data_IF_424821094414
#
_entry.id   IF_424821094414
#
_cell.length_a   1.000
_cell.length_b   1.000
_cell.length_c   1.000
_cell.angle_alpha   90.00
_cell.angle_beta   90.00
_cell.angle_gamma   90.00
#
_symmetry.space_group_name_H-M   'P 1'
#
loop_
_entity.id
_entity.type
_entity.pdbx_description
1 polymer ?
#
# COMPACT_ATOMS: atom_id res chain seq x y z
N UNK A 1 -8.12 -40.19 -5.23
CA UNK A 1 -7.74 -40.19 -6.36
C UNK A 1 -6.76 -38.76 -6.42
N UNK A 2 -5.40 -39.19 -7.17
CA UNK A 2 -5.01 -37.95 -7.59
C UNK A 2 -5.32 -36.93 -8.13
N UNK A 3 -5.33 -35.54 -7.98
CA UNK A 3 -5.79 -34.16 -8.57
C UNK A 3 -5.09 -34.23 -10.21
N UNK A 4 -3.78 -34.46 -10.35
CA UNK A 4 -2.59 -34.35 -11.26
C UNK A 4 -1.38 -35.08 -11.62
N UNK A 5 -0.83 -35.27 -12.42
CA UNK A 5 0.19 -36.18 -11.95
C UNK A 5 1.35 -34.93 -12.66
N UNK A 6 2.55 -34.90 -12.50
CA UNK A 6 3.63 -34.36 -13.38
C UNK A 6 4.23 -34.81 -14.31
N UNK A 7 4.61 -34.00 -15.62
CA UNK A 7 5.37 -34.65 -17.00
C UNK A 7 6.21 -35.39 -16.45
N UNK A 8 6.96 -36.56 -17.72
CA UNK A 8 8.45 -36.91 -17.75
C UNK A 8 9.46 -36.01 -18.42
N UNK A 9 8.61 -34.88 -19.15
CA UNK A 9 9.25 -34.14 -19.46
C UNK A 9 10.02 -32.95 -18.63
N UNK A 10 11.00 -32.58 -18.58
CA UNK A 10 11.76 -31.64 -17.67
C UNK A 10 11.84 -30.18 -18.42
N UNK A 11 11.77 -28.92 -17.88
CA UNK A 11 12.02 -27.97 -18.39
C UNK A 11 13.40 -27.29 -17.55
N UNK A 12 14.27 -26.91 -18.13
CA UNK A 12 15.13 -26.13 -17.00
C UNK A 12 14.25 -24.24 -17.22
N UNK A 13 14.56 -23.86 -15.94
CA UNK A 13 14.00 -22.37 -15.89
C UNK A 13 15.07 -21.80 -15.51
N UNK A 14 15.75 -20.38 -15.87
CA UNK A 14 16.60 -19.94 -15.52
C UNK A 14 15.74 -18.61 -14.42
N UNK A 15 16.41 -18.22 -13.44
CA UNK A 15 16.16 -17.11 -12.88
C UNK A 15 17.31 -16.08 -12.48
N UNK A 16 17.22 -14.88 -11.80
CA UNK A 16 18.76 -14.28 -11.26
C UNK A 16 18.23 -13.98 -10.06
N UNK A 17 18.95 -14.24 -8.96
CA UNK A 17 18.53 -14.02 -7.37
C UNK A 17 19.92 -13.29 -7.23
N UNK A 18 19.72 -11.56 -6.44
CA UNK A 18 21.49 -11.09 -6.12
C UNK A 18 21.86 -10.62 -6.89
N UNK A 19 21.42 -10.73 -8.57
CA UNK A 19 22.49 -10.54 -9.48
C UNK A 19 23.13 -11.66 -9.56
N UNK A 20 23.10 -12.94 -9.01
CA UNK A 20 23.39 -14.26 -9.75
C UNK A 20 22.44 -14.54 -10.66
N UNK A 21 23.21 -15.73 -11.61
CA UNK A 21 22.17 -16.15 -12.66
C UNK A 21 21.86 -18.22 -11.42
N UNK A 22 20.65 -18.14 -11.64
CA UNK A 22 20.48 -19.49 -11.10
C UNK A 22 19.87 -20.56 -11.96
N UNK A 23 19.07 -22.07 -11.70
CA UNK A 23 18.32 -22.60 -12.52
C UNK A 23 17.73 -23.72 -11.63
N UNK A 24 16.78 -23.81 -11.98
CA UNK A 24 15.67 -25.23 -11.89
C UNK A 24 15.31 -25.85 -12.52
N UNK A 25 14.87 -27.56 -12.43
CA UNK A 25 14.74 -28.39 -13.05
C UNK A 25 13.11 -28.33 -12.66
N UNK A 26 12.01 -27.92 -13.97
CA UNK A 26 10.70 -28.00 -13.19
C UNK A 26 10.21 -28.61 -14.01
N UNK A 27 8.96 -29.56 -13.72
CA UNK A 27 7.70 -30.28 -14.23
C UNK A 27 6.66 -30.43 -14.47
N UNK A 28 5.83 -29.87 -15.95
CA UNK A 28 4.42 -29.47 -15.81
C UNK A 28 3.51 -30.16 -15.36
N UNK A 29 2.44 -29.68 -14.61
CA UNK A 29 0.98 -29.78 -14.41
C UNK A 29 0.42 -30.47 -15.15
N UNK A 30 -0.05 -32.07 -15.12
CA UNK A 30 -0.96 -32.17 -15.88
C UNK A 30 -2.03 -33.24 -15.06
N UNK A 31 -3.49 -32.27 -15.63
CA UNK A 31 -4.94 -32.41 -14.85
C UNK A 31 -5.18 -34.30 -15.17
N UNK A 32 -5.77 -35.28 -14.05
CA UNK A 32 -6.02 -36.36 -13.89
C UNK A 32 -7.49 -36.77 -14.32
N UNK A 33 -8.16 -35.77 -13.50
CA UNK A 33 -9.34 -35.89 -13.60
C UNK A 33 -10.47 -34.55 -13.76
N UNK A 34 -11.72 -34.40 -13.58
CA UNK A 34 -12.39 -33.20 -13.67
C UNK A 34 -12.52 -32.39 -12.28
N UNK A 35 -11.92 -31.26 -12.08
CA UNK A 35 -12.04 -30.81 -10.77
C UNK A 35 -12.14 -28.98 -11.15
N UNK A 36 -13.53 -28.22 -10.38
CA UNK A 36 -13.37 -26.67 -10.94
C UNK A 36 -14.04 -26.76 -12.41
N UNK A 37 -13.40 -25.53 -12.82
CA UNK A 37 -13.17 -25.18 -14.35
C UNK A 37 -12.06 -26.26 -15.18
N UNK A 38 -11.21 -26.79 -14.30
CA UNK A 38 -10.18 -27.44 -15.07
C UNK A 38 -11.12 -29.39 -15.67
N UNK A 39 -10.88 -29.59 -16.99
CA UNK A 39 -10.93 -30.79 -17.59
C UNK A 39 -9.68 -31.65 -17.28
N UNK A 40 -9.80 -33.02 -16.83
CA UNK A 40 -9.13 -34.02 -17.04
C UNK A 40 -8.22 -34.31 -18.48
N UNK A 41 -6.59 -34.16 -18.74
CA UNK A 41 -5.41 -34.51 -19.92
C UNK A 41 -5.61 -32.66 -19.56
N UNK A 42 -6.00 -31.41 -19.08
CA UNK A 42 -5.21 -30.14 -19.42
C UNK A 42 -3.98 -29.97 -18.80
N UNK A 43 -3.23 -29.47 -19.65
CA UNK A 43 -2.00 -29.25 -19.53
C UNK A 43 -1.92 -27.64 -18.37
N UNK A 44 -1.01 -27.71 -17.14
CA UNK A 44 -1.29 -26.12 -16.50
C UNK A 44 0.41 -25.87 -16.37
N UNK A 45 1.21 -24.99 -15.72
CA UNK A 45 1.83 -24.30 -15.36
C UNK A 45 2.92 -25.60 -14.92
N UNK A 46 4.06 -24.82 -14.43
CA UNK A 46 5.39 -25.70 -14.31
C UNK A 46 5.89 -25.80 -12.64
N UNK A 47 6.05 -26.67 -12.28
CA UNK A 47 6.66 -27.03 -10.60
C UNK A 47 7.58 -27.45 -10.93
N UNK A 48 8.25 -27.12 -9.61
CA UNK A 48 9.72 -27.86 -9.20
C UNK A 48 9.85 -29.45 -8.41
N UNK A 49 8.51 -29.77 -7.65
CA UNK A 49 7.93 -30.41 -7.03
C UNK A 49 6.47 -30.89 -7.12
N UNK A 50 5.88 -32.22 -6.15
CA UNK A 50 4.87 -32.34 -5.94
C UNK A 50 4.17 -31.53 -5.11
N UNK A 51 5.09 -30.81 -3.68
CA UNK A 51 4.59 -30.28 -2.77
C UNK A 51 4.67 -28.73 -3.56
N UNK A 52 4.94 -28.17 -4.24
CA UNK A 52 4.35 -27.18 -4.49
C UNK A 52 3.07 -26.81 -5.25
N UNK A 53 2.51 -28.05 -5.68
CA UNK A 53 0.57 -27.42 -5.96
C UNK A 53 0.31 -28.83 -4.59
N UNK A 54 -1.02 -28.41 -3.86
CA UNK A 54 -1.66 -29.23 -3.24
C UNK A 54 -2.72 -30.31 -4.21
N UNK A 55 -2.87 -31.98 -4.05
CA UNK A 55 -3.39 -32.47 -4.42
C UNK A 55 -4.91 -32.63 -3.92
N UNK A 56 -4.93 -31.74 -2.79
CA UNK A 56 -6.01 -31.69 -2.57
C UNK A 56 -6.43 -29.88 -2.61
N UNK A 57 -8.23 -29.62 -2.48
CA UNK A 57 -8.50 -28.51 -3.29
C UNK A 57 -8.65 -28.19 -4.48
N UNK A 58 -9.25 -26.98 -4.96
CA UNK A 58 -9.58 -26.64 -6.52
C UNK A 58 -8.18 -26.04 -6.86
N UNK A 59 -6.85 -25.83 -6.00
CA UNK A 59 -5.75 -24.86 -6.48
C UNK A 59 -5.54 -25.15 -7.70
N UNK A 60 -5.04 -24.43 -8.91
CA UNK A 60 -4.48 -24.67 -10.02
C UNK A 60 -3.63 -23.78 -10.70
N UNK A 61 -2.64 -24.05 -11.48
CA UNK A 61 -2.10 -22.96 -12.44
C UNK A 61 -2.15 -23.34 -13.95
N UNK A 62 -2.96 -22.11 -14.67
CA UNK A 62 -3.61 -22.32 -15.21
C UNK A 62 -2.72 -22.09 -16.61
N UNK A 63 -1.80 -21.21 -16.71
CA UNK A 63 -0.81 -20.63 -17.80
C UNK A 63 -0.11 -21.55 -17.84
N UNK A 64 1.02 -22.31 -19.21
CA UNK A 64 1.72 -22.92 -19.32
C UNK A 64 3.26 -22.21 -19.02
N UNK A 65 3.48 -20.80 -18.95
CA UNK A 65 4.57 -19.87 -18.53
C UNK A 65 4.70 -19.99 -17.16
N UNK A 66 3.76 -20.13 -16.40
CA UNK A 66 3.82 -20.29 -14.99
C UNK A 66 4.79 -20.65 -14.47
N UNK A 67 5.40 -21.00 -13.04
CA UNK A 67 6.73 -21.53 -12.56
C UNK A 67 6.06 -21.17 -11.00
N UNK A 68 6.45 -22.71 -10.40
CA UNK A 68 5.94 -22.68 -9.20
C UNK A 68 7.38 -23.38 -8.44
N UNK A 69 8.11 -23.13 -7.52
CA UNK A 69 9.72 -23.94 -7.51
C UNK A 69 10.19 -23.02 -6.01
N UNK A 70 11.26 -23.78 -5.43
CA UNK A 70 12.03 -23.35 -4.45
C UNK A 70 10.84 -23.04 -3.27
N UNK A 71 10.31 -24.15 -2.88
CA UNK A 71 9.77 -24.07 -1.71
C UNK A 71 8.95 -23.67 -1.55
N UNK A 72 8.31 -22.85 -2.70
CA UNK A 72 6.42 -21.97 -2.51
C UNK A 72 5.62 -23.22 -2.61
N UNK A 73 3.79 -23.00 -2.03
CA UNK A 73 3.04 -23.47 -1.94
C UNK A 73 1.92 -23.16 -1.92
N UNK A 74 1.39 -23.72 -3.22
CA UNK A 74 0.10 -23.26 -3.67
C UNK A 74 -0.88 -24.18 -3.49
N UNK A 75 -2.06 -23.51 -2.29
CA UNK A 75 -3.10 -24.54 -1.49
C UNK A 75 -4.44 -23.85 -1.89
N UNK A 76 -5.43 -24.81 -1.31
CA UNK A 76 -6.58 -24.27 -1.03
C UNK A 76 -7.31 -24.42 -2.60
N UNK A 77 -7.96 -23.40 -2.83
CA UNK A 77 -8.86 -23.35 -3.90
C UNK A 77 -8.11 -22.08 -4.98
N UNK A 78 -6.51 -21.45 -4.67
CA UNK A 78 -6.48 -20.46 -5.29
C UNK A 78 -5.86 -20.57 -6.91
N UNK A 79 -6.44 -19.73 -7.38
CA UNK A 79 -6.18 -20.06 -8.49
C UNK A 79 -4.84 -18.54 -8.83
N UNK A 80 -3.53 -19.32 -10.00
CA UNK A 80 -3.08 -18.50 -11.08
C UNK A 80 -3.00 -18.42 -12.28
N UNK A 81 -3.41 -17.24 -13.00
CA UNK A 81 -3.92 -16.71 -14.31
C UNK A 81 -2.69 -16.46 -14.99
N UNK A 82 -2.68 -16.48 -16.09
CA UNK A 82 -1.77 -15.55 -16.98
C UNK A 82 0.03 -16.42 -16.41
N UNK A 83 0.88 -15.22 -16.80
CA UNK A 83 2.15 -15.43 -16.34
C UNK A 83 2.51 -15.43 -15.59
N UNK A 84 2.74 -16.57 -14.01
CA UNK A 84 2.84 -16.38 -12.82
C UNK A 84 4.03 -16.85 -12.85
N UNK A 85 4.84 -15.94 -11.81
CA UNK A 85 5.87 -16.58 -11.04
C UNK A 85 5.88 -16.57 -9.11
N UNK A 86 6.11 -17.62 -9.14
CA UNK A 86 6.36 -18.02 -7.34
C UNK A 86 7.09 -18.79 -6.56
N UNK A 87 7.97 -18.66 -6.03
CA UNK A 87 9.34 -18.82 -5.17
C UNK A 87 9.16 -18.41 -3.71
N UNK A 88 10.61 -19.42 -3.44
CA UNK A 88 11.37 -18.87 -2.20
C UNK A 88 10.17 -18.93 -1.28
N UNK A 89 10.12 -19.88 -0.67
CA UNK A 89 8.40 -20.55 0.13
C UNK A 89 7.14 -19.18 0.71
N UNK A 90 7.12 -18.59 -0.68
CA UNK A 90 5.99 -17.96 -0.67
C UNK A 90 4.10 -18.92 -0.74
N UNK A 91 3.67 -18.57 0.24
CA UNK A 91 2.54 -19.36 0.35
C UNK A 91 1.16 -18.72 -0.41
N UNK A 92 0.28 -19.34 -1.16
CA UNK A 92 -1.02 -19.32 -1.80
C UNK A 92 -1.89 -19.88 -1.47
N UNK A 93 -2.76 -19.98 -0.41
CA UNK A 93 -4.10 -20.28 -0.10
C UNK A 93 -5.59 -20.22 -0.37
N UNK A 94 -6.50 -20.43 0.38
CA UNK A 94 -7.69 -20.06 0.18
C UNK A 94 -8.13 -20.11 -1.33
N UNK A 95 -8.89 -18.85 -1.00
CA UNK A 95 -9.69 -18.49 -2.90
C UNK A 95 -9.06 -17.63 -3.47
N UNK A 96 -7.48 -17.29 -3.04
CA UNK A 96 -6.77 -16.29 -3.04
C UNK A 96 -6.44 -16.13 -4.92
N UNK A 97 -6.50 -15.02 -5.38
CA UNK A 97 -6.09 -14.77 -7.31
C UNK A 97 -5.21 -14.08 -7.41
N UNK A 98 -4.25 -14.70 -7.90
CA UNK A 98 -3.20 -14.48 -8.57
C UNK A 98 -3.33 -14.00 -10.42
N UNK A 99 -3.11 -13.23 -10.61
CA UNK A 99 -3.06 -13.03 -12.12
C UNK A 99 -1.97 -11.99 -12.99
N UNK A 100 -0.79 -12.64 -13.55
CA UNK A 100 0.10 -11.74 -14.19
C UNK A 100 1.43 -11.36 -13.63
N UNK A 101 1.00 -12.24 -12.15
CA UNK A 101 1.95 -11.54 -10.83
C UNK A 101 3.11 -12.53 -10.22
N UNK A 102 4.44 -11.44 -9.31
CA UNK A 102 5.30 -12.45 -9.21
C UNK A 102 5.13 -12.40 -7.79
N UNK A 103 4.98 -13.18 -7.01
CA UNK A 103 4.79 -13.66 -5.66
C UNK A 103 6.69 -14.70 -4.88
N UNK A 104 6.99 -13.75 -3.96
CA UNK A 104 8.30 -14.45 -3.62
C UNK A 104 8.87 -14.09 -2.01
N UNK A 105 9.93 -15.22 -1.24
CA UNK A 105 10.52 -14.67 -0.48
C UNK A 105 9.43 -14.81 0.99
N UNK A 106 9.02 -15.66 1.25
CA UNK A 106 8.23 -16.10 2.23
C UNK A 106 6.51 -14.88 2.11
N UNK A 107 6.67 -14.48 1.05
CA UNK A 107 5.23 -13.60 1.10
C UNK A 107 3.43 -14.81 1.10
N UNK A 108 2.96 -14.62 1.94
CA UNK A 108 1.76 -15.26 2.18
C UNK A 108 0.53 -14.65 1.56
N UNK A 109 -0.02 -14.90 0.91
CA UNK A 109 -1.12 -14.61 -0.09
C UNK A 109 -2.91 -15.68 0.49
N UNK A 110 -3.40 -15.16 0.92
CA UNK A 110 -4.63 -15.79 1.47
C UNK A 110 -6.06 -15.69 1.50
N UNK A 111 -6.98 -15.93 1.92
CA UNK A 111 -7.90 -15.72 2.37
C UNK A 111 -9.01 -15.22 0.25
N UNK A 112 -9.98 -14.19 -0.15
CA UNK A 112 -10.14 -14.17 -1.38
C UNK A 112 -9.47 -12.44 -1.98
N UNK A 113 -8.23 -12.59 -1.44
CA UNK A 113 -7.35 -11.48 -2.35
C UNK A 113 -6.76 -11.56 -3.30
N UNK A 114 -6.91 -10.59 -4.17
CA UNK A 114 -6.41 -10.16 -5.53
C UNK A 114 -4.68 -10.04 -5.75
N UNK A 115 -4.07 -10.49 -6.22
CA UNK A 115 -2.49 -10.03 -6.51
C UNK A 115 -2.76 -9.56 -8.19
N UNK A 116 -3.14 -8.83 -8.95
CA UNK A 116 -3.03 -8.81 -10.23
C UNK A 116 -1.80 -7.76 -10.53
N UNK A 117 -1.55 -8.02 -12.11
CA UNK A 117 -0.02 -7.38 -12.66
C UNK A 117 0.70 -6.91 -11.50
N UNK A 118 1.23 -7.15 -10.70
CA UNK A 118 1.94 -6.68 -9.18
C UNK A 118 2.84 -7.52 -8.60
N UNK A 119 4.23 -7.22 -8.23
CA UNK A 119 5.54 -7.69 -7.21
C UNK A 119 5.25 -7.72 -5.88
N UNK A 120 4.78 -8.73 -5.20
CA UNK A 120 4.71 -9.14 -3.80
C UNK A 120 6.17 -9.67 -3.10
N UNK A 121 7.15 -9.69 -2.73
CA UNK A 121 8.21 -10.04 -2.09
C UNK A 121 8.54 -10.16 -0.28
N UNK A 122 9.09 -10.79 -0.12
CA UNK A 122 9.49 -10.32 1.24
C UNK A 122 8.54 -10.94 2.50
N UNK A 123 8.47 -11.07 3.60
CA UNK A 123 8.01 -11.39 5.28
C UNK A 123 6.47 -10.53 5.05
N UNK A 124 5.44 -10.63 4.10
CA UNK A 124 4.30 -10.19 4.05
C UNK A 124 3.02 -10.60 3.72
N UNK A 125 2.08 -10.47 4.24
CA UNK A 125 0.65 -11.33 4.23
C UNK A 125 -0.60 -10.28 3.66
N UNK A 126 -1.16 -10.94 2.70
CA UNK A 126 -1.89 -10.22 1.66
C UNK A 126 -3.49 -11.39 2.24
N UNK A 127 -4.42 -10.46 2.64
CA UNK A 127 -5.39 -11.49 2.97
C UNK A 127 -6.77 -11.08 3.12
N UNK A 128 -7.84 -11.49 3.49
CA UNK A 128 -9.47 -10.79 3.53
C UNK A 128 -9.55 -10.97 2.25
N UNK A 129 -10.33 -9.47 1.65
CA UNK A 129 -10.84 -9.06 0.32
C UNK A 129 -10.06 -8.15 -0.24
N UNK A 130 -8.60 -8.15 0.05
CA UNK A 130 -7.65 -7.11 -0.45
C UNK A 130 -7.61 -7.11 -2.02
N UNK A 131 -7.19 -6.16 -2.61
CA UNK A 131 -7.04 -5.96 -4.02
C UNK A 131 -5.38 -5.27 -4.48
N UNK A 132 -4.15 -6.15 -4.91
CA UNK A 132 -3.02 -5.57 -5.17
C UNK A 132 -2.89 -5.33 -6.46
N UNK A 133 -2.89 -3.90 -7.07
CA UNK A 133 -3.10 -4.46 -8.36
C UNK A 133 -2.36 -3.14 -9.60
N UNK A 134 -2.41 -3.33 -10.81
CA UNK A 134 -1.70 -2.13 -11.73
C UNK A 134 -0.48 -1.94 -11.14
N UNK A 135 0.44 -2.51 -11.81
CA UNK A 135 2.31 -2.51 -11.53
C UNK A 135 2.62 -1.89 -10.08
N UNK A 136 1.63 -2.34 -9.02
CA UNK A 136 1.82 -2.13 -7.63
C UNK A 136 3.26 -2.93 -6.74
N UNK A 137 3.90 -2.26 -6.01
CA UNK A 137 5.20 -3.15 -5.35
C UNK A 137 5.24 -2.93 -3.97
N UNK A 138 4.88 -4.33 -3.78
CA UNK A 138 5.03 -4.86 -2.41
C UNK A 138 6.27 -5.36 -1.92
N UNK A 139 7.08 -4.85 -0.62
CA UNK A 139 8.36 -5.45 -0.29
C UNK A 139 7.79 -5.39 1.46
N UNK A 140 7.37 -6.80 2.19
CA UNK A 140 7.76 -6.90 2.98
C UNK A 140 9.23 -7.02 3.78
N UNK A 141 9.38 -6.52 4.96
CA UNK A 141 10.87 -6.30 5.36
C UNK A 141 10.50 -5.94 6.84
N UNK A 142 11.28 -7.22 8.12
CA UNK A 142 11.32 -7.04 9.28
C UNK A 142 12.47 -6.52 9.62
N UNK A 143 12.33 -6.13 10.84
CA UNK A 143 14.02 -5.50 11.50
C UNK A 143 14.59 -4.55 11.25
N UNK A 144 13.76 -3.24 10.26
CA UNK A 144 14.48 -2.41 9.89
C UNK A 144 13.88 -1.35 11.20
N UNK A 145 12.76 -1.58 11.57
CA UNK A 145 12.18 -0.55 12.56
C UNK A 145 12.28 -1.22 14.30
N UNK A 146 11.60 -0.45 15.17
CA UNK A 146 11.62 -0.79 16.39
C UNK A 146 10.95 -1.82 17.02
N UNK A 147 9.69 -2.17 16.39
CA UNK A 147 9.31 -3.64 16.66
C UNK A 147 9.87 -4.60 15.54
N UNK A 148 10.39 -5.44 15.72
CA UNK A 148 11.01 -6.82 14.90
C UNK A 148 9.93 -7.95 14.50
N UNK A 149 8.79 -7.58 14.85
CA UNK A 149 8.17 -8.79 14.73
C UNK A 149 6.57 -8.47 13.88
N UNK A 150 6.57 -7.86 13.60
CA UNK A 150 5.46 -7.09 12.48
C UNK A 150 5.74 -7.22 11.39
N UNK A 151 5.02 -7.86 10.14
CA UNK A 151 5.22 -7.99 9.39
C UNK A 151 4.38 -6.54 8.25
N UNK A 152 4.74 -6.78 7.37
CA UNK A 152 3.80 -6.01 6.46
C UNK A 152 2.30 -6.52 6.19
N UNK A 153 1.22 -6.08 6.27
CA UNK A 153 -0.30 -6.39 6.22
C UNK A 153 -1.11 -5.65 5.32
N UNK A 154 -1.75 -6.68 4.43
CA UNK A 154 -3.11 -5.78 3.57
C UNK A 154 -3.86 -6.22 3.56
N UNK A 155 -5.26 -5.99 4.12
CA UNK A 155 -6.05 -6.68 4.86
C UNK A 155 -7.42 -6.65 4.81
N UNK A 156 -8.50 -6.65 5.01
CA UNK A 156 -10.31 -6.38 4.76
C UNK A 156 -10.54 -6.16 3.42
N UNK A 157 -10.71 -4.76 2.48
CA UNK A 157 -11.45 -4.72 1.63
C UNK A 157 -10.56 -3.24 0.80
N UNK A 158 -9.67 -3.16 1.43
CA UNK A 158 -8.22 -2.45 1.04
C UNK A 158 -7.82 -2.70 -0.34
N UNK A 159 -8.17 -1.22 -1.20
CA UNK A 159 -7.59 -1.52 -2.51
C UNK A 159 -6.24 -0.82 -2.50
N UNK A 160 -5.23 -1.42 -3.43
CA UNK A 160 -3.65 -0.92 -3.65
C UNK A 160 -3.48 -0.81 -5.24
N UNK A 161 -3.58 0.22 -5.68
CA UNK A 161 -3.62 -0.02 -7.30
C UNK A 161 -1.70 0.90 -7.13
N UNK A 162 -1.04 1.06 -8.61
CA UNK A 162 0.41 1.85 -8.86
C UNK A 162 0.79 2.59 -8.03
N UNK A 163 1.08 1.37 -6.69
CA UNK A 163 1.67 2.03 -5.36
C UNK A 163 2.67 1.37 -4.90
N UNK A 164 3.09 2.02 -3.93
CA UNK A 164 4.93 0.84 -3.48
C UNK A 164 4.82 1.22 -2.08
N UNK A 165 4.58 -0.42 -1.10
CA UNK A 165 4.13 -0.54 0.02
C UNK A 165 5.46 -1.40 0.29
N UNK A 166 6.12 -0.67 1.84
CA UNK A 166 7.21 -1.20 1.57
C UNK A 166 7.26 -1.37 3.42
N UNK A 167 8.18 -2.10 3.68
CA UNK A 167 8.48 -2.43 5.54
C UNK A 167 7.29 -2.91 6.24
N UNK A 168 7.14 -2.72 6.83
CA UNK A 168 6.00 -3.40 8.51
C UNK A 168 4.65 -2.19 8.07
N UNK A 169 4.39 -1.67 6.86
CA UNK A 169 2.95 -1.06 6.48
C UNK A 169 2.03 -1.72 6.62
N UNK A 170 0.92 -1.08 7.19
CA UNK A 170 -0.67 -1.61 7.51
C UNK A 170 -1.46 -1.25 6.48
N UNK A 171 -1.98 -1.84 5.68
CA UNK A 171 -3.28 -0.94 4.62
C UNK A 171 -4.21 -1.95 4.97
N UNK A 172 -5.75 -1.24 5.66
CA UNK A 172 -6.95 -2.41 5.63
C UNK A 172 -7.92 -1.43 6.22
N UNK A 173 -9.17 -1.91 6.69
CA UNK A 173 -10.18 -1.68 6.02
C UNK A 173 -10.89 -1.64 4.58
N UNK A 174 -11.80 -0.18 3.94
CA UNK A 174 -12.28 0.29 2.82
C UNK A 174 -11.41 1.14 2.40
N UNK A 175 -9.95 0.62 2.85
CA UNK A 175 -8.97 1.99 2.13
C UNK A 175 -8.60 1.84 1.07
N UNK A 176 -8.62 3.32 0.10
CA UNK A 176 -8.16 3.08 -1.14
C UNK A 176 -6.67 4.06 -1.58
N UNK A 177 -6.02 3.24 -1.95
CA UNK A 177 -4.43 3.72 -2.25
C UNK A 177 -4.17 3.66 -3.73
N UNK A 178 -4.14 4.93 -4.60
CA UNK A 178 -3.60 4.91 -5.98
C UNK A 178 -2.15 5.46 -6.29
N UNK A 179 -1.24 5.55 -6.61
CA UNK A 179 -0.06 6.44 -6.62
C UNK A 179 0.49 6.95 -5.69
N UNK A 180 0.92 5.88 -4.63
CA UNK A 180 1.33 6.50 -3.22
C UNK A 180 2.49 5.47 -2.76
N UNK A 181 3.26 6.26 -2.18
CA UNK A 181 4.52 5.52 -1.27
C UNK A 181 4.07 5.75 0.01
N UNK A 182 4.03 3.79 0.40
CA UNK A 182 3.95 3.79 2.16
C UNK A 182 4.98 2.70 2.39
N UNK A 183 5.72 3.35 3.51
CA UNK A 183 6.56 2.95 3.87
C UNK A 183 6.73 3.02 6.07
N UNK A 184 7.81 1.78 6.31
CA UNK A 184 8.22 1.94 7.84
C UNK A 184 6.67 1.10 8.79
N UNK A 185 6.28 1.61 9.49
CA UNK A 185 5.48 1.22 10.07
C UNK A 185 3.54 1.97 9.83
N UNK A 186 3.61 2.65 8.45
CA UNK A 186 2.86 3.65 8.38
C UNK A 186 1.34 2.93 8.40
N UNK A 187 0.03 3.16 8.46
CA UNK A 187 -1.38 2.67 8.62
C UNK A 187 -2.19 3.76 7.84
N UNK A 188 -2.65 2.87 7.14
CA UNK A 188 -4.02 3.35 6.11
C UNK A 188 -4.98 2.62 6.29
N UNK A 189 -6.45 3.00 6.81
CA UNK A 189 -7.45 2.50 7.24
C UNK A 189 -8.48 2.97 7.09
N UNK A 190 -9.68 2.21 7.37
CA UNK A 190 -10.98 2.88 7.51
C UNK A 190 -11.55 3.18 5.90
N UNK A 191 -12.14 4.05 5.83
CA UNK A 191 -11.91 4.76 4.34
C UNK A 191 -11.11 5.53 3.89
N UNK A 192 -10.07 5.91 4.28
CA UNK A 192 -8.94 6.12 3.88
C UNK A 192 -8.58 6.21 2.51
N UNK A 193 -8.64 7.85 1.73
CA UNK A 193 -8.48 7.69 0.46
C UNK A 193 -7.09 8.31 -0.25
N UNK A 194 -6.33 7.60 -0.63
CA UNK A 194 -4.73 8.22 -0.76
C UNK A 194 -4.84 8.13 -2.58
N UNK A 195 -4.77 9.01 -3.12
CA UNK A 195 -4.91 9.52 -4.28
C UNK A 195 -3.80 10.02 -5.20
N UNK A 196 -2.73 9.71 -5.16
CA UNK A 196 -2.09 10.26 -6.47
C UNK A 196 -1.90 10.23 -8.05
N UNK A 197 -1.06 10.80 -8.47
CA UNK A 197 -1.30 11.03 -10.31
C UNK A 197 -0.06 10.21 -10.85
N UNK A 198 0.29 10.25 -12.25
CA UNK A 198 1.16 9.82 -12.63
C UNK A 198 2.64 11.14 -12.95
N UNK A 199 2.29 12.15 -12.18
CA UNK A 199 3.55 13.22 -11.91
C UNK A 199 4.19 13.05 -10.46
N UNK A 200 2.68 13.04 -9.53
CA UNK A 200 3.13 12.91 -7.85
C UNK A 200 2.34 12.19 -7.35
N UNK A 201 3.00 11.31 -6.43
CA UNK A 201 2.73 10.51 -5.50
C UNK A 201 2.13 10.64 -4.29
N UNK A 202 1.29 10.18 -3.42
CA UNK A 202 0.99 10.24 -2.21
C UNK A 202 2.10 9.78 -1.39
N UNK A 203 2.73 10.34 -0.52
CA UNK A 203 4.30 9.97 0.72
C UNK A 203 3.41 9.78 1.99
N UNK A 204 3.24 8.53 2.88
CA UNK A 204 3.53 8.06 3.76
C UNK A 204 4.34 7.12 4.88
N UNK A 205 4.66 8.18 5.74
CA UNK A 205 5.94 7.52 6.19
C UNK A 205 6.08 7.25 7.75
N UNK A 206 7.10 6.88 8.02
CA UNK A 206 7.27 6.16 9.72
C UNK A 206 6.25 5.97 10.09
N UNK A 207 5.30 6.21 11.31
CA UNK A 207 4.36 5.78 11.96
C UNK A 207 3.11 7.06 11.55
N UNK A 208 2.87 7.34 10.55
CA UNK A 208 1.81 8.08 10.05
C UNK A 208 0.52 7.08 9.93
N UNK A 209 -0.45 8.01 10.17
CA UNK A 209 -1.84 7.39 10.27
C UNK A 209 -2.55 8.05 9.46
N UNK A 210 -3.32 7.35 8.59
CA UNK A 210 -3.94 7.92 7.68
C UNK A 210 -5.60 7.15 7.91
N UNK A 211 -6.74 7.64 8.58
CA UNK A 211 -8.06 6.88 8.47
C UNK A 211 -8.97 8.23 8.53
N UNK A 212 -10.18 7.33 8.91
CA UNK A 212 -11.75 8.27 8.94
C UNK A 212 -11.50 8.06 7.27
N UNK A 213 -12.60 9.52 7.16
CA UNK A 213 -12.99 9.40 5.63
C UNK A 213 -11.72 10.08 5.18
N UNK A 214 -10.63 10.00 5.43
CA UNK A 214 -9.25 11.56 5.07
C UNK A 214 -9.64 11.04 3.79
N UNK A 215 -8.85 12.29 3.12
CA UNK A 215 -8.51 12.38 1.65
C UNK A 215 -7.10 12.98 1.66
N UNK A 216 -6.26 12.47 0.66
CA UNK A 216 -4.58 12.85 0.22
C UNK A 216 -4.85 12.67 -0.63
N UNK A 217 -4.75 14.14 -1.80
CA UNK A 217 -5.08 14.07 -2.91
C UNK A 217 -3.63 14.96 -3.53
N UNK A 218 -2.91 13.87 -4.88
CA UNK A 218 -2.00 14.96 -5.04
C UNK A 218 -2.32 15.88 -6.18
N UNK A 219 -1.40 16.98 -6.52
CA UNK A 219 -1.86 18.46 -6.91
C UNK A 219 -1.20 18.15 -8.27
N UNK A 220 -1.97 18.83 -9.47
CA UNK A 220 -1.08 18.64 -10.85
C UNK A 220 0.26 19.42 -11.12
N UNK A 221 0.23 20.28 -10.00
CA UNK A 221 1.65 21.34 -10.10
C UNK A 221 2.81 20.58 -10.02
N UNK A 222 4.21 20.76 -10.50
CA UNK A 222 5.61 20.00 -9.56
C UNK A 222 5.91 20.03 -8.52
N UNK A 223 5.89 18.70 -8.02
CA UNK A 223 6.34 18.76 -6.31
C UNK A 223 5.02 18.60 -5.73
N UNK A 224 3.84 18.54 -6.22
CA UNK A 224 2.73 18.75 -5.69
C UNK A 224 1.96 17.33 -4.55
N UNK A 225 3.23 16.97 -4.25
CA UNK A 225 3.02 15.71 -3.48
C UNK A 225 2.84 15.94 -1.78
N UNK A 226 1.90 15.15 -1.39
CA UNK A 226 1.38 15.12 -0.11
C UNK A 226 1.76 14.74 0.80
N UNK A 227 2.48 14.88 1.92
CA UNK A 227 4.15 14.14 2.55
C UNK A 227 3.52 13.89 4.17
N UNK A 228 3.43 13.01 4.80
CA UNK A 228 2.99 13.08 6.04
C UNK A 228 3.87 11.78 6.41
N UNK A 229 4.55 12.63 7.87
CA UNK A 229 5.38 12.06 8.15
C UNK A 229 5.57 11.86 9.80
N UNK A 230 6.63 11.00 10.52
CA UNK A 230 6.64 10.45 11.76
C UNK A 230 5.35 9.96 12.26
N UNK A 231 4.81 11.24 13.50
CA UNK A 231 4.35 10.24 14.15
C UNK A 231 2.15 10.97 13.69
N UNK A 232 2.63 11.70 12.32
CA UNK A 232 1.42 12.46 12.13
C UNK A 232 -0.09 11.75 11.42
N UNK A 233 -1.22 12.44 12.00
CA UNK A 233 -2.10 11.65 11.70
C UNK A 233 -3.07 12.38 11.10
N UNK A 234 -3.99 11.77 9.75
CA UNK A 234 -4.99 12.61 9.23
C UNK A 234 -5.98 12.02 9.36
N UNK A 235 -7.66 12.14 9.95
CA UNK A 235 -8.13 11.40 10.23
C UNK A 235 -9.76 11.93 9.98
N UNK A 236 -10.88 11.69 9.98
CA UNK A 236 -12.07 12.42 10.36
C UNK A 236 -12.74 12.38 8.52
N UNK A 237 -12.97 13.87 8.24
CA UNK A 237 -13.12 13.68 6.84
C UNK A 237 -12.36 15.24 6.12
N UNK A 238 -11.03 15.23 6.92
CA UNK A 238 -9.99 15.89 6.31
C UNK A 238 -9.48 16.00 4.92
N UNK A 239 -9.12 17.27 4.31
CA UNK A 239 -8.68 17.13 2.80
C UNK A 239 -7.36 17.71 2.42
N UNK A 240 -6.27 16.91 2.12
CA UNK A 240 -5.65 17.24 2.35
C UNK A 240 -4.81 17.33 0.93
N UNK A 241 -4.57 18.85 -0.06
CA UNK A 241 -4.67 18.73 -1.41
C UNK A 241 -2.91 19.34 -1.53
N UNK A 242 -2.54 19.03 -2.86
CA UNK A 242 -1.39 19.50 -3.14
C UNK A 242 0.12 19.33 -2.24
N UNK A 243 0.74 20.43 -2.40
CA UNK A 243 2.43 20.12 -1.73
C UNK A 243 2.23 20.61 -0.35
N UNK A 244 2.25 19.00 0.75
CA UNK A 244 1.78 19.93 1.69
C UNK A 244 2.92 18.50 2.60
N UNK A 245 3.70 19.00 3.93
CA UNK A 245 4.20 18.61 4.50
C UNK A 245 4.12 18.60 5.90
N UNK A 246 3.46 17.37 6.49
CA UNK A 246 3.17 16.97 7.69
C UNK A 246 4.64 16.31 8.68
N UNK A 247 5.05 17.15 9.15
CA UNK A 247 5.96 16.52 9.93
C UNK A 247 5.62 16.03 11.63
N UNK A 248 6.40 16.34 12.30
CA UNK A 248 6.23 16.04 13.86
C UNK A 248 5.21 15.99 14.85
N UNK A 249 4.16 15.30 14.97
CA UNK A 249 3.15 15.42 15.78
C UNK A 249 1.87 16.46 15.39
N UNK A 250 1.48 16.25 14.24
CA UNK A 250 0.58 17.07 13.43
C UNK A 250 -0.85 16.17 13.69
N UNK A 251 -1.72 17.07 13.88
CA UNK A 251 -3.33 16.05 13.62
C UNK A 251 -4.09 16.78 12.89
N UNK A 252 -4.57 16.36 11.83
CA UNK A 252 -5.65 17.14 10.91
C UNK A 252 -6.86 15.91 10.97
N UNK A 253 -8.01 16.52 11.45
CA UNK A 253 -9.57 15.93 11.95
C UNK A 253 -10.58 16.94 11.10
N UNK A 254 -11.69 15.99 11.59
CA UNK A 254 -13.24 16.48 11.47
C UNK A 254 -13.34 17.11 9.71
N UNK A 255 -13.64 18.09 9.74
CA UNK A 255 -13.80 18.77 8.31
C UNK A 255 -12.91 20.11 7.76
N UNK A 256 -11.33 19.70 8.40
CA UNK A 256 -10.63 20.28 8.19
C UNK A 256 -9.87 20.69 6.57
N UNK A 257 -9.82 21.76 5.93
CA UNK A 257 -8.97 21.49 4.29
C UNK A 257 -7.80 21.83 4.19
N UNK A 258 -7.05 21.66 4.09
CA UNK A 258 -5.65 21.91 3.44
C UNK A 258 -5.05 21.54 2.08
N UNK A 259 -5.38 23.25 1.10
CA UNK A 259 -4.93 22.69 -0.25
C UNK A 259 -3.85 23.97 -0.44
N UNK A 260 -3.53 23.93 -1.56
CA UNK A 260 -2.78 24.51 -2.65
C UNK A 260 -0.93 24.03 -2.14
N UNK A 261 -0.16 25.16 -1.57
CA UNK A 261 1.20 25.06 -1.02
C UNK A 261 2.26 25.88 -1.41
N UNK A 262 3.34 25.45 -1.09
CA UNK A 262 3.82 24.89 0.29
C UNK A 262 2.87 24.95 1.66
N UNK A 263 2.20 23.61 1.96
CA UNK A 263 2.05 24.47 3.19
C UNK A 263 2.94 23.37 4.01
N UNK A 264 3.86 23.74 5.21
CA UNK A 264 4.61 22.93 6.06
C UNK A 264 3.45 22.92 7.87
N UNK A 265 3.71 21.94 7.99
CA UNK A 265 3.12 21.53 9.75
C UNK A 265 3.99 20.73 9.85
N UNK A 266 4.57 21.13 11.59
CA UNK A 266 5.60 20.61 12.10
C UNK A 266 5.01 20.92 13.60
N UNK A 267 5.91 19.91 14.42
CA UNK A 267 5.79 20.33 16.28
C UNK A 267 4.42 20.61 16.98
N UNK A 268 3.58 19.61 16.99
CA UNK A 268 2.65 19.56 17.89
C UNK A 268 1.22 20.65 17.43
N UNK A 269 1.16 20.43 15.86
CA UNK A 269 0.00 21.32 15.53
C UNK A 269 -1.51 20.24 14.96
N UNK A 270 -2.38 20.83 15.71
CA UNK A 270 -3.56 20.64 15.54
C UNK A 270 -4.51 21.44 14.29
N UNK A 271 -5.32 20.68 13.70
CA UNK A 271 -5.65 21.47 12.68
C UNK A 271 -7.41 20.93 12.75
N UNK A 272 -8.36 21.43 13.04
CA UNK A 272 -10.04 20.84 13.71
C UNK A 272 -10.57 21.82 13.02
N UNK A 273 -12.56 21.23 13.52
CA UNK A 273 -13.56 21.96 12.85
C UNK A 273 -13.34 21.95 11.46
N UNK A 274 -14.05 22.93 11.01
CA UNK A 274 -14.21 23.50 9.43
C UNK A 274 -13.07 24.27 8.91
N UNK A 275 -11.72 23.96 9.87
CA UNK A 275 -10.67 25.36 9.40
C UNK A 275 -10.21 25.01 7.75
N UNK A 276 -9.73 26.06 7.10
CA UNK A 276 -9.28 26.11 5.65
C UNK A 276 -7.77 26.55 5.64
N UNK A 277 -6.99 26.49 5.63
CA UNK A 277 -5.74 26.53 5.22
C UNK A 277 -4.89 26.71 3.54
N UNK A 278 -4.92 27.65 2.90
CA UNK A 278 -4.30 27.52 1.63
C UNK A 278 -3.35 28.29 1.11
N UNK A 279 -2.00 28.21 0.33
CA UNK A 279 -1.59 28.84 -0.58
C UNK A 279 0.01 28.31 0.83
N UNK A 280 0.93 29.52 0.81
CA UNK A 280 2.36 29.24 0.63
C UNK A 280 2.12 29.83 2.67
N UNK A 281 2.09 28.34 3.59
CA UNK A 281 1.74 28.71 4.88
C UNK A 281 2.41 27.93 5.32
N UNK A 282 3.23 28.09 6.65
CA UNK A 282 3.87 27.24 7.74
C UNK A 282 3.19 27.22 9.06
N UNK A 283 3.03 26.49 9.55
CA UNK A 283 2.29 26.48 10.96
C UNK A 283 3.63 25.91 11.99
N UNK A 284 3.63 26.14 13.07
CA UNK A 284 4.93 25.24 13.72
C UNK A 284 4.68 25.61 15.29
N UNK A 285 5.36 24.86 16.02
CA UNK A 285 5.38 24.48 17.44
C UNK A 285 4.29 25.35 18.28
N UNK A 286 3.47 23.96 18.56
CA UNK A 286 2.00 23.77 19.15
C UNK A 286 1.03 24.94 18.91
N UNK A 287 1.01 24.93 17.52
CA UNK A 287 -0.23 25.64 17.01
C UNK A 287 -1.95 25.02 17.06
N UNK A 288 -2.80 25.20 17.42
CA UNK A 288 -4.54 24.94 17.60
C UNK A 288 -4.62 25.57 16.62
N UNK A 289 -5.66 24.77 15.35
CA UNK A 289 -6.74 25.70 14.33
C UNK A 289 -7.83 25.11 14.75
N UNK A 290 -9.33 25.51 15.16
CA UNK A 290 -10.11 24.67 15.05
C UNK A 290 -11.59 25.42 14.57
N UNK A 291 -12.91 25.52 14.70
CA UNK A 291 -13.77 25.82 14.18
C UNK A 291 -13.81 26.09 12.97
N UNK A 292 -14.07 27.46 12.23
CA UNK A 292 -14.34 28.06 10.82
C UNK A 292 -13.01 28.78 10.39
N UNK A 293 -12.16 28.80 11.55
CA UNK A 293 -10.86 29.90 10.79
C UNK A 293 -10.15 29.31 9.43
N UNK A 294 -10.28 30.96 9.09
CA UNK A 294 -9.35 30.18 7.38
C UNK A 294 -8.02 31.32 7.29
N UNK A 295 -6.88 30.28 6.93
CA UNK A 295 -5.75 31.57 6.94
C UNK A 295 -5.19 30.84 5.41
N UNK A 296 -5.65 32.16 4.76
CA UNK A 296 -5.22 31.98 3.12
C UNK A 296 -3.93 33.02 2.94
N UNK A 297 -3.01 32.38 2.26
CA UNK A 297 -1.55 32.86 2.17
C UNK A 297 -1.68 34.00 0.78
N UNK A 298 -1.97 35.10 0.41
CA UNK A 298 -1.38 35.48 -0.82
C UNK A 298 -0.53 35.13 -1.37
N UNK A 299 -1.02 35.43 -3.34
CA UNK A 299 0.37 35.00 -4.14
C UNK A 299 1.56 35.80 -4.15
N UNK A 300 2.85 35.28 -3.24
CA UNK A 300 3.95 35.32 -3.41
C UNK A 300 4.28 35.74 -1.78
N UNK A 301 3.40 36.02 -1.09
CA UNK A 301 3.69 35.99 0.48
C UNK A 301 3.49 34.75 1.74
N UNK A 302 3.78 34.50 2.32
CA UNK A 302 4.27 33.42 3.05
C UNK A 302 3.75 33.77 4.63
N UNK A 303 2.52 33.31 5.05
CA UNK A 303 1.68 33.33 6.41
C UNK A 303 2.58 32.09 7.70
N UNK A 304 3.25 32.50 8.35
CA UNK A 304 3.85 31.81 9.74
C UNK A 304 3.24 32.12 10.42
N UNK A 305 2.43 31.25 11.29
CA UNK A 305 2.26 30.59 12.41
C UNK A 305 3.36 29.95 13.57
N UNK A 306 3.87 30.72 14.41
CA UNK A 306 4.37 29.89 15.30
C UNK A 306 4.43 29.91 16.77
N UNK A 307 4.52 28.80 17.46
CA UNK A 307 4.40 29.03 19.26
C UNK A 307 3.41 28.58 19.41
N UNK A 308 2.88 28.61 20.80
CA UNK A 308 2.04 28.56 21.52
C UNK A 308 0.43 29.36 21.25
N UNK A 309 0.05 29.00 19.77
CA UNK A 309 -1.74 30.04 19.53
C UNK A 309 -2.95 28.93 19.30
N UNK A 310 -3.53 29.85 20.16
CA UNK A 310 -5.29 28.85 19.47
C UNK A 310 -6.08 29.55 18.93
N UNK A 311 -6.49 29.61 17.55
CA UNK A 311 -7.12 30.22 16.68
C UNK A 311 -8.35 29.55 16.16
N UNK A 312 -9.72 30.24 16.80
CA UNK A 312 -10.82 29.75 16.52
C UNK A 312 -11.75 30.48 16.38
N UNK A 313 -13.29 30.14 16.80
CA UNK A 313 -14.25 30.93 15.83
C UNK A 313 -14.24 31.34 14.22
N UNK A 314 -14.24 32.23 13.73
CA UNK A 314 -14.23 32.74 12.61
C UNK A 314 -13.23 33.23 11.73
N UNK A 315 -11.84 33.33 12.91
CA UNK A 315 -10.91 34.08 12.16
C UNK A 315 -10.61 33.77 10.96
N UNK A 316 -9.59 35.28 10.37
CA UNK A 316 -9.46 35.30 9.10
C UNK A 316 -8.18 35.66 8.74
N UNK A 317 -7.12 35.17 8.63
CA UNK A 317 -5.58 35.31 8.69
C UNK A 317 -5.08 34.99 7.10
N UNK A 318 -5.10 36.36 6.93
CA UNK A 318 -4.12 36.77 5.65
C UNK A 318 -2.99 37.54 5.20
N UNK A 319 -2.34 37.50 6.53
CA UNK A 319 -0.95 37.60 6.78
C UNK A 319 -0.28 37.69 7.77
N UNK A 320 1.24 37.07 8.40
CA UNK A 320 2.41 36.48 9.50
C UNK A 320 1.71 37.44 10.49
N UNK A 321 0.83 37.45 11.86
CA UNK A 321 0.84 37.90 12.85
C UNK A 321 1.96 38.68 13.08
N UNK A 322 1.91 39.52 13.52
CA UNK A 322 3.29 40.29 14.09
C UNK A 322 3.91 39.61 15.94
N UNK A 323 4.54 39.69 16.05
CA UNK A 323 4.68 38.78 17.36
C UNK A 323 4.34 39.95 18.36
N UNK A 324 3.53 39.59 19.63
CA UNK A 324 3.05 39.89 20.41
C UNK A 324 2.01 40.41 20.29
N UNK A 325 1.11 40.14 19.26
CA UNK A 325 -0.03 40.44 18.89
C UNK A 325 -1.03 39.47 19.01
N UNK A 326 -1.24 38.65 19.80
CA UNK A 326 -2.13 37.27 19.94
C UNK A 326 -2.84 37.66 21.69
#
# INVERSE_FOLDING_TARGET
MNKYQLSEATRVFRYTRHGEPYTVTLRQLIALCDFADVSAGTHGGWVESEENLSQQGSCWVYDHNSVVFAGAKVRGNARLSQTCVVHHDAVIGDDAWIDAAEISDGAHVSGRAMVQCSVVRGECHIFGDARVMQNSLVVGAKGLTADSDSALHIYGNATVSASRVVHQAQIYGHALVTHAFIEHRAQVFENAILEGNDENDVWVCDCAKIHGNARLVAGTEENASPTVRYSSEVSGHAVIEGNCLLGHHVRIDEYAVITGGPVRLDNHVTITGRARIRGDVIVEDSVTVNDDVTIDAPPGETIRLCGFKTLHGNEHIQRTPLPGLV
#
